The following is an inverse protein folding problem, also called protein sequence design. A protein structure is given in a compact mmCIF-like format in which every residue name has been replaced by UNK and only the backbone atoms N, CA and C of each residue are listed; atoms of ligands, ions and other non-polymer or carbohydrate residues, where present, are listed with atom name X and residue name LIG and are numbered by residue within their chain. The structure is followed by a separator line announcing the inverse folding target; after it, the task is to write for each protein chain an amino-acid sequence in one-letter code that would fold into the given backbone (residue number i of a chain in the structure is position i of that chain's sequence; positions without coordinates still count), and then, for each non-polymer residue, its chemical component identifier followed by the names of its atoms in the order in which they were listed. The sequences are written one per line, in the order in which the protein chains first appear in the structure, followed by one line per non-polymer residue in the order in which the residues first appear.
data_IF_918792371641
#
_entry.id   IF_918792371641
#
_cell.length_a   1.000
_cell.length_b   1.000
_cell.length_c   1.000
_cell.angle_alpha   90.00
_cell.angle_beta   90.00
_cell.angle_gamma   90.00
#
_symmetry.space_group_name_H-M   'P 1'
#
loop_
_entity.id
_entity.type
_entity.pdbx_description
1 polymer ?
#
# COMPACT_ATOMS: atom_id res chain seq x y z
N UNK A 1 4.40 -9.27 -18.35
CA UNK A 1 2.77 -9.69 -17.78
C UNK A 1 3.27 -8.74 -16.86
N UNK A 2 3.04 -7.95 -16.16
CA UNK A 2 2.99 -7.16 -15.01
C UNK A 2 2.42 -5.22 -14.79
N UNK A 3 1.33 -5.16 -15.60
CA UNK A 3 0.47 -3.99 -15.41
C UNK A 3 0.12 -3.13 -14.34
N UNK A 4 -0.67 -4.04 -12.91
CA UNK A 4 -0.86 -3.79 -11.86
C UNK A 4 -0.24 -2.71 -11.02
N UNK A 5 1.25 -2.48 -10.97
CA UNK A 5 1.90 -1.56 -10.11
C UNK A 5 1.14 0.04 -10.02
N UNK A 6 0.65 0.06 -11.52
CA UNK A 6 -0.11 1.82 -11.51
C UNK A 6 -1.54 2.03 -10.73
N UNK A 7 -2.23 0.72 -10.40
CA UNK A 7 -3.79 1.32 -9.67
C UNK A 7 -3.75 1.16 -8.38
N UNK A 8 -2.47 0.98 -7.33
CA UNK A 8 -2.90 1.25 -6.61
C UNK A 8 -2.56 2.90 -5.34
N UNK A 9 -2.31 3.58 -6.69
CA UNK A 9 -1.73 5.12 -6.30
C UNK A 9 -2.58 6.09 -6.34
N UNK A 10 -4.22 5.47 -7.47
CA UNK A 10 -4.95 6.63 -7.60
C UNK A 10 -6.39 6.09 -6.42
N UNK A 11 -6.30 5.09 -5.58
CA UNK A 11 -7.44 4.80 -4.94
C UNK A 11 -7.16 5.16 -3.34
N UNK A 12 -6.28 5.84 -2.91
CA UNK A 12 -6.09 6.38 -1.48
C UNK A 12 -6.49 8.02 -1.86
N UNK A 13 -6.95 8.49 -3.15
CA UNK A 13 -7.74 9.82 -3.53
C UNK A 13 -8.88 10.31 -3.79
N UNK A 14 -10.03 9.21 -4.08
CA UNK A 14 -11.31 9.60 -4.67
C UNK A 14 -12.31 8.93 -3.42
N UNK A 15 -12.31 9.32 -2.27
CA UNK A 15 -13.41 9.17 -1.49
C UNK A 15 -14.07 10.09 -1.11
N UNK A 16 -14.74 11.22 -1.52
CA UNK A 16 -15.47 12.35 -1.49
C UNK A 16 -16.66 12.75 -2.41
N UNK A 17 -17.66 12.79 -2.69
CA UNK A 17 -18.95 13.41 -3.49
C UNK A 17 -19.13 12.96 -5.08
N UNK A 18 -20.58 12.36 -4.89
CA UNK A 18 -21.39 12.19 -5.98
C UNK A 18 -21.88 13.84 -5.82
N UNK A 19 -22.60 14.24 -6.82
CA UNK A 19 -23.60 14.45 -6.94
C UNK A 19 -23.65 15.56 -8.40
N UNK A 20 -24.26 15.27 -9.35
CA UNK A 20 -25.32 15.88 -10.49
C UNK A 20 -24.69 16.68 -11.99
N UNK A 21 -25.80 16.24 -12.83
CA UNK A 21 -25.06 17.58 -14.04
C UNK A 21 -24.36 16.90 -15.24
N UNK A 22 -24.35 16.85 -16.13
CA UNK A 22 -26.05 16.67 -16.95
C UNK A 22 -25.56 17.54 -18.33
N UNK A 23 -25.85 17.06 -19.60
CA UNK A 23 -25.74 17.02 -20.95
C UNK A 23 -24.98 18.78 -21.24
N UNK A 24 -24.07 18.07 -22.36
CA UNK A 24 -24.50 19.10 -24.08
C UNK A 24 -22.72 19.51 -24.55
N UNK A 25 -22.59 18.77 -25.83
CA UNK A 25 -22.11 19.39 -26.99
C UNK A 25 -20.63 20.41 -26.89
N UNK A 26 -19.22 19.45 -27.56
CA UNK A 26 -18.61 20.38 -28.58
C UNK A 26 -18.51 22.15 -28.71
N UNK A 27 -17.47 22.71 -28.46
CA UNK A 27 -16.87 22.93 -29.40
C UNK A 27 -14.84 23.93 -28.90
N UNK A 28 -13.79 23.87 -29.84
CA UNK A 28 -12.56 24.30 -29.51
C UNK A 28 -12.07 25.05 -28.57
N UNK A 29 -11.27 24.93 -28.14
CA UNK A 29 -10.08 26.03 -27.85
C UNK A 29 -8.91 25.47 -27.43
N UNK A 30 -8.03 25.51 -27.92
CA UNK A 30 -6.55 25.39 -27.53
C UNK A 30 -6.32 26.19 -25.99
N UNK A 31 -6.43 25.43 -25.18
CA UNK A 31 -6.11 25.89 -23.90
C UNK A 31 -4.68 25.90 -22.85
N UNK A 32 -3.66 26.47 -23.15
CA UNK A 32 -2.43 26.54 -22.33
C UNK A 32 -2.69 25.21 -21.37
N UNK A 33 -1.58 24.36 -21.12
CA UNK A 33 -1.68 23.48 -20.07
C UNK A 33 -0.54 24.40 -19.04
N UNK A 34 -1.84 25.20 -18.25
CA UNK A 34 -1.05 25.27 -16.74
C UNK A 34 -0.70 24.11 -16.15
N UNK A 35 0.53 23.85 -15.56
CA UNK A 35 0.57 22.86 -14.91
C UNK A 35 -0.19 22.85 -13.44
N UNK A 36 -1.25 22.04 -13.07
CA UNK A 36 -2.35 21.90 -11.74
C UNK A 36 -1.55 22.22 -10.63
N UNK A 37 -1.25 23.47 -10.47
CA UNK A 37 -0.42 24.18 -9.11
C UNK A 37 -1.38 23.32 -7.53
N UNK A 38 -2.39 22.95 -7.75
CA UNK A 38 -3.09 22.40 -6.63
C UNK A 38 -2.93 20.86 -5.89
N UNK A 39 -1.54 20.28 -6.63
CA UNK A 39 -1.57 19.35 -6.03
C UNK A 39 -0.74 19.18 -4.77
N UNK A 40 -0.07 20.40 -4.44
CA UNK A 40 1.03 20.69 -3.31
C UNK A 40 0.38 20.79 -1.98
N UNK A 41 -0.89 21.29 -1.94
CA UNK A 41 -1.58 21.26 -0.89
C UNK A 41 -2.33 19.74 0.31
N UNK A 42 -2.45 18.84 -0.11
CA UNK A 42 -3.05 17.59 0.10
C UNK A 42 -1.84 16.83 1.17
N UNK A 43 -0.50 16.39 0.43
CA UNK A 43 0.16 15.62 0.77
C UNK A 43 0.92 16.37 2.16
N UNK A 44 1.10 18.18 1.93
CA UNK A 44 1.65 18.68 3.34
C UNK A 44 0.81 18.58 4.20
N UNK A 45 -0.93 18.18 3.85
CA UNK A 45 -1.59 17.69 5.25
C UNK A 45 -1.71 16.79 5.52
N UNK A 46 -1.74 15.94 4.75
CA UNK A 46 -1.29 14.65 5.26
C UNK A 46 -0.11 13.80 5.90
N UNK A 47 1.04 14.90 5.59
CA UNK A 47 2.23 14.43 6.62
C UNK A 47 2.29 15.33 8.05
N UNK A 48 1.43 16.15 8.26
CA UNK A 48 1.35 16.96 9.33
C UNK A 48 0.25 15.94 10.25
N UNK A 49 -1.08 15.55 9.68
CA UNK A 49 -1.77 14.78 10.27
C UNK A 49 -0.99 13.37 10.81
N UNK A 50 -0.61 12.93 10.08
CA UNK A 50 -0.13 11.68 10.16
C UNK A 50 0.89 12.19 11.46
N UNK A 51 2.15 13.57 11.47
CA UNK A 51 2.68 13.40 12.20
C UNK A 51 2.55 13.62 13.71
N UNK A 52 1.09 14.04 13.95
CA UNK A 52 0.35 14.10 15.03
C UNK A 52 -0.23 12.62 15.29
N UNK A 53 -0.17 11.60 14.45
CA UNK A 53 -0.54 10.22 15.13
C UNK A 53 0.76 10.00 15.63
N UNK A 54 1.87 10.15 14.91
CA UNK A 54 3.07 9.37 15.28
C UNK A 54 3.15 9.59 17.11
N UNK A 55 2.73 10.95 17.18
CA UNK A 55 3.28 11.61 18.58
C UNK A 55 2.16 10.84 19.79
N UNK A 56 1.04 10.30 19.24
CA UNK A 56 0.53 9.21 20.32
C UNK A 56 1.13 7.60 20.33
N UNK A 57 0.56 7.20 21.22
CA UNK A 57 0.68 5.90 21.66
C UNK A 57 0.79 5.01 20.19
N UNK A 58 1.08 3.80 19.73
CA UNK A 58 0.85 3.20 18.93
C UNK A 58 -0.21 2.21 18.75
N UNK A 59 -1.15 2.32 18.09
CA UNK A 59 -2.66 1.70 18.26
C UNK A 59 -2.23 0.34 17.93
N UNK A 60 -3.11 -0.94 18.47
CA UNK A 60 -3.29 -2.09 17.44
C UNK A 60 -4.04 -2.31 16.62
N UNK A 61 -3.43 -3.24 15.42
CA UNK A 61 -3.80 -3.19 14.03
C UNK A 61 -4.99 -3.59 14.06
N UNK A 62 -5.79 -3.25 13.24
CA UNK A 62 -7.26 -3.49 13.29
C UNK A 62 -7.81 -3.58 11.33
N UNK A 63 -8.18 -4.59 11.44
CA UNK A 63 -8.86 -5.18 10.02
C UNK A 63 -9.77 -4.42 9.28
N UNK A 64 -9.66 -3.77 8.09
CA UNK A 64 -10.42 -2.69 7.38
C UNK A 64 -11.25 -3.75 6.90
N UNK A 65 -12.44 -3.48 6.69
CA UNK A 65 -14.55 -4.12 6.13
C UNK A 65 -13.26 -3.67 4.92
N UNK A 66 -13.21 -4.22 3.28
CA UNK A 66 -13.22 -3.90 2.36
C UNK A 66 -13.94 -3.91 1.66
N UNK A 67 -15.56 -4.23 1.72
CA UNK A 67 -16.71 -4.59 1.43
C UNK A 67 -17.45 -3.03 1.36
N UNK A 68 -16.39 -1.98 2.24
CA UNK A 68 -16.85 -0.87 2.63
C UNK A 68 -15.82 0.29 1.76
N UNK A 69 -14.61 -0.49 1.39
CA UNK A 69 -13.89 0.66 0.16
C UNK A 69 -13.40 -0.05 -1.08
N UNK A 70 -13.15 1.22 -1.74
CA UNK A 70 -12.59 0.85 -2.85
C UNK A 70 -11.13 0.34 -2.92
N UNK A 71 -10.96 -0.86 -3.23
CA UNK A 71 -9.26 -1.32 -3.24
C UNK A 71 -9.29 -2.35 -4.57
N UNK A 72 -7.57 -2.24 -4.32
CA UNK A 72 -7.35 -3.35 -5.81
C UNK A 72 -8.14 -4.71 -5.63
N UNK A 73 -8.22 -5.53 -6.80
CA UNK A 73 -9.24 -6.59 -6.98
C UNK A 73 -7.76 -7.93 -6.57
N UNK A 74 -6.75 -7.85 -6.29
CA UNK A 74 -5.83 -8.56 -5.89
C UNK A 74 -5.89 -8.32 -4.09
N UNK A 75 -6.39 -7.36 -3.43
CA UNK A 75 -6.20 -7.44 -2.23
C UNK A 75 -6.86 -8.35 -1.37
N UNK A 76 -7.00 -8.88 -0.63
CA UNK A 76 -7.95 -10.15 -0.06
C UNK A 76 -8.79 -9.80 1.25
N UNK A 77 -7.32 -8.77 2.30
CA UNK A 77 -7.78 -8.43 3.72
C UNK A 77 -6.72 -7.15 3.71
N UNK A 78 -7.29 -6.69 4.93
CA UNK A 78 -6.41 -4.96 4.81
C UNK A 78 -5.74 -4.34 6.06
N UNK A 79 -5.15 -4.97 7.18
CA UNK A 79 -4.94 -3.73 8.42
C UNK A 79 -3.93 -2.83 8.24
N UNK A 80 -4.89 -1.66 9.38
CA UNK A 80 -4.29 -0.90 9.79
C UNK A 80 -4.10 -0.31 10.64
N UNK A 81 -3.47 0.72 11.37
CA UNK A 81 -3.40 1.26 12.32
C UNK A 81 -2.80 2.48 12.47
N UNK A 82 -2.30 3.60 13.32
CA UNK A 82 -2.19 5.19 13.57
C UNK A 82 -0.58 5.02 12.76
N UNK A 83 0.29 4.46 12.31
CA UNK A 83 1.58 4.26 11.88
C UNK A 83 1.23 3.54 10.48
N UNK A 84 1.18 2.71 10.24
CA UNK A 84 1.09 2.28 9.08
C UNK A 84 -0.08 1.20 8.46
N UNK A 85 -0.36 1.18 6.75
CA UNK A 85 -1.33 0.56 6.09
C UNK A 85 -0.37 -1.12 5.86
N UNK A 86 -1.05 -2.24 6.21
CA UNK A 86 -0.85 -3.52 5.72
C UNK A 86 -1.94 -4.09 4.13
N UNK A 87 -1.16 -3.86 3.68
CA UNK A 87 -2.72 -4.61 2.32
C UNK A 87 -1.87 -6.73 2.14
N UNK A 88 -2.97 -6.86 2.12
CA UNK A 88 -2.46 -8.41 1.69
C UNK A 88 -3.36 -9.33 0.50
N UNK A 89 -2.72 -10.40 0.06
CA UNK A 89 -3.06 -11.09 -1.24
C UNK A 89 -2.67 -12.07 -0.29
N UNK A 90 -3.77 -13.04 -0.58
CA UNK A 90 -3.40 -14.58 0.89
C UNK A 90 -2.93 -15.47 -0.45
N UNK A 91 -3.62 -15.22 -1.80
CA UNK A 91 -3.53 -16.47 -2.94
C UNK A 91 -2.73 -15.92 -3.86
N UNK A 92 -1.83 -15.16 -3.35
CA UNK A 92 -0.20 -14.35 -4.39
C UNK A 92 0.24 -16.10 -5.05
N UNK A 93 0.12 -16.07 -6.74
CA UNK A 93 0.67 -17.28 -7.40
C UNK A 93 1.94 -16.77 -7.60
N UNK A 94 2.82 -17.96 -7.20
CA UNK A 94 4.28 -17.87 -7.20
C UNK A 94 4.87 -18.69 -8.05
N UNK A 95 6.40 -19.00 -8.35
CA UNK A 95 6.63 -19.78 -9.54
C UNK A 95 6.29 -21.17 -8.83
N UNK A 96 6.59 -21.34 -7.34
CA UNK A 96 6.43 -22.77 -7.03
C UNK A 96 4.90 -22.73 -5.57
N UNK A 97 3.94 -22.92 -6.21
CA UNK A 97 2.74 -22.97 -6.04
C UNK A 97 2.37 -21.34 -5.73
N UNK A 98 1.41 -21.08 -4.41
CA UNK A 98 1.16 -20.08 -3.41
C UNK A 98 2.03 -19.69 -3.00
N UNK A 99 1.44 -18.28 -2.32
CA UNK A 99 2.38 -17.23 -0.84
C UNK A 99 1.34 -16.33 -0.27
N UNK A 100 1.29 -15.90 0.66
CA UNK A 100 0.69 -14.92 1.13
C UNK A 100 1.30 -13.65 0.55
N UNK A 101 1.23 -12.28 -0.37
CA UNK A 101 2.36 -11.25 -0.18
C UNK A 101 1.28 -10.04 0.39
N UNK A 102 2.32 -9.41 1.36
CA UNK A 102 1.70 -8.33 1.62
C UNK A 102 2.75 -7.33 1.55
N UNK A 103 1.92 -6.09 1.68
CA UNK A 103 2.69 -4.68 0.97
C UNK A 103 2.52 -3.82 2.58
N UNK A 104 3.91 -3.44 2.80
CA UNK A 104 3.66 -2.47 3.93
C UNK A 104 3.57 -1.01 3.49
N UNK A 105 3.15 0.07 4.21
CA UNK A 105 3.44 1.58 3.60
C UNK A 105 3.07 2.45 5.01
N UNK A 106 4.43 3.63 5.64
CA UNK A 106 3.89 4.28 6.08
C UNK A 106 2.77 4.89 5.78
N UNK A 107 2.19 5.93 7.00
CA UNK A 107 1.33 6.48 6.81
C UNK A 107 1.80 8.31 6.50
N UNK A 108 3.25 8.45 6.73
CA UNK A 108 3.91 8.97 6.75
C UNK A 108 4.74 9.46 5.35
N UNK A 109 4.39 8.67 4.37
CA UNK A 109 5.14 8.44 3.15
C UNK A 109 6.84 8.59 3.40
N UNK A 110 7.92 8.36 4.13
CA UNK A 110 8.44 8.40 4.49
C UNK A 110 9.38 6.84 5.13
N UNK A 111 10.59 7.15 4.63
CA UNK A 111 11.43 5.86 4.98
C UNK A 111 11.33 4.82 6.15
N UNK A 112 10.75 3.69 6.73
CA UNK A 112 10.67 3.25 7.70
C UNK A 112 11.80 2.96 8.62
N UNK A 113 11.68 3.54 9.38
CA UNK A 113 13.25 3.77 10.76
C UNK A 113 13.07 2.27 11.17
N UNK A 114 14.40 1.34 11.75
CA UNK A 114 15.03 0.83 12.03
C UNK A 114 14.14 -0.14 11.26
N UNK A 115 14.29 -0.46 10.10
CA UNK A 115 13.07 -1.30 9.55
C UNK A 115 12.87 -3.01 9.10
N UNK A 116 14.41 -3.28 9.77
CA UNK A 116 13.86 -4.59 9.77
C UNK A 116 13.41 -5.06 10.96
N UNK A 117 13.47 -4.23 12.53
CA UNK A 117 12.93 -4.47 13.30
C UNK A 117 11.54 -4.36 13.30
N UNK A 118 11.33 -3.60 12.49
CA UNK A 118 9.69 -2.49 12.63
C UNK A 118 8.80 -3.79 11.41
N UNK A 119 9.28 -4.20 10.16
CA UNK A 119 9.13 -5.16 9.30
C UNK A 119 8.63 -6.43 10.78
N UNK A 120 9.86 -6.73 11.31
CA UNK A 120 9.40 -8.46 11.99
C UNK A 120 8.52 -7.95 13.08
N UNK A 121 8.31 -7.04 13.28
CA UNK A 121 7.08 -6.78 14.55
C UNK A 121 5.67 -6.75 13.59
N UNK A 122 6.04 -6.14 12.71
CA UNK A 122 4.18 -6.26 11.84
C UNK A 122 4.23 -7.37 11.63
N UNK A 123 5.45 -8.37 11.40
CA UNK A 123 5.11 -9.73 10.46
C UNK A 123 4.15 -10.37 11.75
N UNK A 124 5.27 -10.63 12.80
CA UNK A 124 4.55 -11.00 14.38
C UNK A 124 3.04 -10.81 14.65
N UNK A 125 3.00 -9.64 14.24
CA UNK A 125 1.16 -9.16 14.65
C UNK A 125 0.58 -9.76 13.79
N UNK A 126 0.74 -9.87 12.76
CA UNK A 126 -0.32 -9.94 11.52
C UNK A 126 -0.42 -11.40 11.20
N UNK A 127 0.55 -12.19 11.01
CA UNK A 127 0.83 -13.36 10.67
C UNK A 127 1.32 -14.49 11.91
N UNK A 128 2.20 -14.15 12.81
CA UNK A 128 2.52 -14.78 14.16
C UNK A 128 3.55 -14.49 14.10
N UNK A 129 4.36 -14.65 15.38
CA UNK A 129 5.74 -15.07 15.71
C UNK A 129 6.53 -16.41 15.00
N UNK A 130 6.49 -17.35 14.75
CA UNK A 130 6.48 -18.19 14.54
C UNK A 130 6.86 -18.34 13.06
N UNK A 131 5.80 -17.50 12.13
CA UNK A 131 5.67 -17.00 10.93
C UNK A 131 7.08 -17.16 10.34
N UNK A 132 7.61 -17.46 9.14
CA UNK A 132 8.96 -16.94 8.50
C UNK A 132 8.32 -16.49 6.79
N UNK A 133 8.83 -14.90 6.68
CA UNK A 133 9.09 -14.56 5.66
C UNK A 133 9.83 -14.00 5.35
N UNK A 134 10.00 -14.05 3.52
CA UNK A 134 11.45 -12.99 2.96
C UNK A 134 10.74 -11.75 2.74
N UNK A 135 11.79 -10.38 2.35
CA UNK A 135 11.62 -9.26 1.74
C UNK A 135 11.99 -9.58 0.43
N UNK A 136 11.21 -9.03 -0.44
CA UNK A 136 11.70 -8.62 -2.09
C UNK A 136 11.91 -7.97 -2.61
N UNK A 137 13.33 -7.73 -3.00
CA UNK A 137 14.00 -7.17 -3.72
C UNK A 137 14.10 -7.36 -5.13
N UNK A 138 13.63 -6.71 -6.22
CA UNK A 138 12.95 -6.81 -7.69
C UNK A 138 14.57 -6.77 -8.18
N UNK A 139 14.83 -7.32 -9.84
CA UNK A 139 16.12 -6.96 -10.24
C UNK A 139 15.87 -5.48 -10.86
N UNK A 140 16.87 -4.55 -10.82
CA UNK A 140 16.86 -3.20 -10.81
C UNK A 140 15.53 -2.86 -12.42
N UNK A 141 16.23 -3.74 -13.21
CA UNK A 141 14.89 -3.68 -14.41
C UNK A 141 13.73 -3.60 -14.30
N UNK A 142 13.16 -4.03 -13.00
CA UNK A 142 11.97 -4.38 -12.22
C UNK A 142 11.50 -3.14 -11.15
N UNK A 143 12.45 -2.68 -10.73
CA UNK A 143 12.31 -1.84 -9.55
C UNK A 143 11.51 -0.15 -10.02
N UNK A 144 10.99 -0.25 -9.36
CA UNK A 144 9.69 0.57 -9.18
C UNK A 144 9.80 1.19 -7.58
N UNK A 145 10.89 2.21 -7.57
CA UNK A 145 10.92 2.93 -6.15
C UNK A 145 10.43 4.59 -6.32
N UNK A 146 9.30 4.78 -6.22
CA UNK A 146 8.46 5.50 -6.61
C UNK A 146 8.22 6.11 -5.10
N UNK A 147 7.75 4.78 -4.14
CA UNK A 147 7.05 5.09 -3.09
C UNK A 147 7.60 4.42 -1.65
N UNK A 148 7.71 4.73 -0.62
CA UNK A 148 8.32 4.32 0.16
C UNK A 148 7.29 2.81 0.91
N UNK A 149 7.64 1.79 -0.22
CA UNK A 149 6.69 0.41 -0.23
C UNK A 149 7.70 -0.59 0.19
N UNK A 150 7.20 -0.92 1.00
CA UNK A 150 8.00 -2.58 1.50
C UNK A 150 6.94 -3.83 1.15
N UNK A 151 7.61 -4.80 0.31
CA UNK A 151 7.02 -5.99 0.27
C UNK A 151 7.31 -7.06 0.83
N UNK A 152 6.77 -7.86 1.30
CA UNK A 152 7.07 -9.42 2.14
C UNK A 152 6.55 -10.60 1.57
N UNK A 153 7.05 -11.54 1.11
CA UNK A 153 6.13 -12.91 1.05
C UNK A 153 6.45 -14.11 2.13
N UNK A 154 4.79 -14.14 2.65
CA UNK A 154 5.10 -14.81 3.98
C UNK A 154 4.46 -16.61 3.25
N UNK A 155 5.68 -17.72 3.48
CA UNK A 155 5.52 -19.15 2.76
C UNK A 155 4.82 -19.88 3.86
N UNK A 156 4.09 -20.62 3.29
CA UNK A 156 3.82 -21.89 4.86
C UNK A 156 5.20 -22.86 4.63
N UNK A 157 5.25 -23.25 6.08
CA UNK A 157 6.36 -24.00 6.69
C UNK A 157 6.86 -25.08 5.49
N UNK A 158 7.94 -25.19 5.50
CA UNK A 158 8.46 -26.22 4.77
C UNK A 158 8.40 -25.67 2.85
N UNK A 159 7.73 -24.54 2.29
CA UNK A 159 7.88 -24.40 0.82
C UNK A 159 8.52 -22.81 0.61
N UNK A 160 9.63 -22.83 1.63
CA UNK A 160 10.27 -21.31 1.33
C UNK A 160 11.58 -21.89 0.12
N UNK A 161 11.76 -21.14 -0.46
CA UNK A 161 12.48 -21.47 -1.76
C UNK A 161 13.97 -21.15 -1.10
N UNK A 162 14.39 -21.63 0.19
CA UNK A 162 15.64 -21.29 0.76
C UNK A 162 16.52 -22.36 0.75
N UNK A 163 17.41 -22.86 1.24
CA UNK A 163 18.46 -23.99 1.47
C UNK A 163 18.03 -23.76 3.27
N UNK A 164 17.74 -24.95 3.61
CA UNK A 164 17.31 -25.80 5.49
C UNK A 164 18.79 -25.56 5.48
#
# INVERSE_FOLDING_TARGET
MDYECQVCIGYMANASFILLRGLLWLVDRVVSFKPNCKRMNKDKQRRIEARKLLLRKEDPFVEIDLSKIDHPAWMTRCFRNNRYTVMIDDQCKVSTGTAIRAMVQSHLNLPIQNHWSEMQRIKNVIFGPETTAIEYYPAESRLENRENIYWMWVFNDGLLPIPV
#
